data_IF_428113771500
#
_entry.id   IF_428113771500
#
_cell.length_a   1.000
_cell.length_b   1.000
_cell.length_c   1.000
_cell.angle_alpha   90.00
_cell.angle_beta   90.00
_cell.angle_gamma   90.00
#
_symmetry.space_group_name_H-M   'P 1'
#
loop_
_entity.id
_entity.type
_entity.pdbx_description
1 polymer ?
#
# COMPACT_ATOMS: atom_id res chain seq x y z
N UNK A 1 0.75 16.04 8.97
CA UNK A 1 0.12 15.45 10.14
C UNK A 1 -1.32 15.26 9.65
N UNK A 2 -1.34 13.87 9.29
CA UNK A 2 -2.61 13.51 9.14
C UNK A 2 -3.07 12.07 10.37
N UNK A 3 -3.69 12.78 10.95
CA UNK A 3 -4.75 11.61 11.94
C UNK A 3 -5.82 10.81 11.78
N UNK A 4 -5.65 9.16 11.28
CA UNK A 4 -6.84 8.01 11.52
C UNK A 4 -7.22 8.43 12.71
N UNK A 5 -8.15 8.52 13.34
CA UNK A 5 -8.05 8.33 14.88
C UNK A 5 -9.61 7.19 14.39
N UNK A 6 -9.06 5.68 14.28
CA UNK A 6 -10.09 5.08 15.49
C UNK A 6 -9.83 3.89 15.66
N UNK A 7 -10.08 2.99 17.06
CA UNK A 7 -10.17 1.28 17.16
C UNK A 7 -9.23 0.47 16.52
N UNK A 8 -7.57 0.78 17.49
CA UNK A 8 -7.13 -0.49 17.98
C UNK A 8 -6.65 -0.76 19.72
N UNK A 9 -7.69 -0.85 20.18
CA UNK A 9 -7.02 -0.80 21.61
C UNK A 9 -6.33 -2.35 22.17
N UNK A 10 -4.83 -2.51 21.49
CA UNK A 10 -4.11 -3.53 21.61
C UNK A 10 -3.19 -3.04 22.39
N UNK A 11 -3.31 -3.96 24.08
CA UNK A 11 -2.65 -3.58 25.06
C UNK A 11 -1.13 -2.96 25.20
N UNK A 12 -1.15 -1.85 26.03
CA UNK A 12 0.26 -1.16 26.28
C UNK A 12 0.97 -2.47 26.90
N UNK A 13 1.78 -2.63 26.29
CA UNK A 13 3.31 -3.30 27.03
C UNK A 13 4.30 -2.46 26.30
N UNK A 14 5.29 -1.63 27.26
CA UNK A 14 6.42 -0.86 27.06
C UNK A 14 7.28 -1.63 25.71
N UNK A 15 7.11 -1.68 24.90
CA UNK A 15 8.44 -1.87 23.66
C UNK A 15 8.63 -0.39 23.00
N UNK A 16 10.14 -0.73 23.17
CA UNK A 16 11.02 -0.09 22.62
C UNK A 16 10.35 -0.16 20.88
N UNK A 17 10.30 0.58 19.90
CA UNK A 17 9.29 0.39 18.50
C UNK A 17 9.92 -0.83 17.67
N UNK A 18 8.91 -1.70 16.86
CA UNK A 18 9.48 -2.73 16.34
C UNK A 18 9.79 -2.37 15.10
N UNK A 19 11.07 -2.64 14.91
CA UNK A 19 12.52 -2.60 13.53
C UNK A 19 12.14 -3.36 12.26
N UNK A 20 11.47 -3.07 11.59
CA UNK A 20 10.74 -4.27 10.07
C UNK A 20 11.65 -3.43 8.49
N UNK A 21 12.21 -4.49 8.72
CA UNK A 21 12.95 -4.09 7.11
C UNK A 21 12.10 -4.65 6.24
N UNK A 22 11.78 -3.64 5.68
CA UNK A 22 10.77 -3.93 4.71
C UNK A 22 11.39 -4.37 2.93
N UNK A 23 10.04 -4.92 2.11
CA UNK A 23 10.61 -5.63 1.20
C UNK A 23 11.53 -4.92 -0.28
N UNK A 24 11.73 -3.94 0.35
CA UNK A 24 12.68 -2.88 -0.81
C UNK A 24 14.12 -2.71 0.26
N UNK A 25 14.33 -3.46 1.25
CA UNK A 25 15.31 -3.27 2.12
C UNK A 25 14.94 -1.86 3.16
N UNK A 26 13.66 -0.96 3.15
CA UNK A 26 14.06 -0.12 3.81
C UNK A 26 13.64 -0.40 5.63
N UNK A 27 14.19 0.31 6.50
CA UNK A 27 13.93 -0.02 7.29
C UNK A 27 12.83 1.17 8.19
N UNK A 28 11.57 0.43 8.71
CA UNK A 28 10.68 1.39 9.71
C UNK A 28 10.89 0.93 11.09
N UNK A 29 10.83 2.40 12.15
CA UNK A 29 10.73 2.16 13.11
C UNK A 29 8.53 1.70 13.55
N UNK A 30 7.80 0.63 13.49
CA UNK A 30 6.82 0.90 14.04
C UNK A 30 6.69 0.96 15.83
N UNK A 31 5.95 2.15 15.85
CA UNK A 31 5.68 2.60 17.33
C UNK A 31 4.26 2.34 17.76
N UNK A 32 3.95 1.95 18.51
CA UNK A 32 3.15 1.57 19.64
C UNK A 32 1.37 2.33 19.33
N UNK A 33 1.88 3.26 18.85
CA UNK A 33 0.35 3.54 18.48
C UNK A 33 0.43 3.64 17.14
N UNK A 34 0.69 2.60 16.31
CA UNK A 34 0.74 2.61 14.88
C UNK A 34 1.12 3.76 13.56
N UNK A 35 1.89 4.39 14.31
CA UNK A 35 2.34 4.95 13.32
C UNK A 35 3.76 4.72 13.18
N UNK A 36 4.32 4.82 12.34
CA UNK A 36 5.42 4.95 11.60
C UNK A 36 6.48 5.72 11.51
N UNK A 37 8.26 5.60 11.15
CA UNK A 37 8.81 6.18 10.16
C UNK A 37 9.80 5.50 10.18
N UNK A 38 10.60 5.89 8.92
CA UNK A 38 11.75 5.56 7.64
C UNK A 38 12.68 5.84 8.73
N UNK A 39 13.84 4.78 9.22
CA UNK A 39 15.03 4.75 9.85
C UNK A 39 16.35 4.14 8.95
N UNK A 40 17.47 4.48 8.85
CA UNK A 40 18.42 4.26 8.34
C UNK A 40 19.19 2.92 9.55
N UNK A 41 19.41 1.83 8.79
CA UNK A 41 20.15 1.00 10.30
C UNK A 41 21.41 0.92 9.37
N UNK A 42 22.83 1.10 10.07
CA UNK A 42 23.59 1.04 9.85
C UNK A 42 24.82 -0.30 10.75
N UNK A 43 25.39 -1.34 9.93
CA UNK A 43 26.02 -2.18 11.09
C UNK A 43 27.84 -1.17 11.27
N UNK A 44 27.96 -1.41 12.69
CA UNK A 44 29.19 -0.57 13.12
C UNK A 44 30.01 -2.37 13.79
N UNK A 45 30.85 -2.76 13.04
CA UNK A 45 31.89 -3.82 13.82
C UNK A 45 31.04 -4.89 14.30
N UNK A 46 30.46 -5.21 15.56
CA UNK A 46 29.33 -6.31 15.41
C UNK A 46 28.24 -5.36 16.28
N UNK A 47 27.92 -4.37 16.03
CA UNK A 47 26.89 -3.72 16.69
C UNK A 47 25.83 -3.18 15.21
N UNK A 48 24.61 -3.10 15.48
CA UNK A 48 23.55 -2.51 14.51
C UNK A 48 23.04 -1.25 14.75
N UNK A 49 22.97 -0.24 14.70
CA UNK A 49 22.78 1.09 14.73
C UNK A 49 21.32 1.38 14.19
N UNK A 50 20.35 2.00 14.63
CA UNK A 50 19.04 2.51 14.15
C UNK A 50 19.31 3.85 14.21
N UNK A 51 19.32 5.05 13.16
CA UNK A 51 19.14 5.97 13.21
C UNK A 51 18.00 7.04 11.87
N UNK A 52 17.59 7.75 13.56
CA UNK A 52 15.95 8.51 13.19
C UNK A 52 16.17 9.68 12.28
N UNK A 53 14.97 9.98 11.82
CA UNK A 53 15.23 11.15 10.73
C UNK A 53 15.88 12.30 11.55
N UNK A 54 15.35 12.36 12.95
CA UNK A 54 15.49 13.55 13.91
C UNK A 54 17.16 13.84 14.24
N UNK A 55 18.03 12.46 13.90
CA UNK A 55 19.49 12.55 14.03
C UNK A 55 20.00 12.02 15.47
N UNK A 56 18.49 11.17 16.00
CA UNK A 56 18.82 10.10 17.22
C UNK A 56 19.21 9.07 16.77
N UNK A 57 19.58 8.55 17.75
CA UNK A 57 20.35 6.69 17.00
C UNK A 57 20.21 5.63 18.39
N UNK A 58 20.05 4.55 18.18
CA UNK A 58 19.61 3.71 18.84
C UNK A 58 20.74 2.28 18.76
N UNK A 59 21.44 1.25 19.36
CA UNK A 59 21.88 -0.22 19.38
C UNK A 59 20.24 -0.62 19.29
N UNK A 60 20.13 -1.69 18.15
CA UNK A 60 19.98 -2.65 17.57
C UNK A 60 19.63 -3.81 18.17
N UNK A 61 19.27 -5.23 18.60
CA UNK A 61 19.64 -6.09 18.32
C UNK A 61 19.57 -6.39 16.79
N UNK A 62 20.26 -7.12 16.11
CA UNK A 62 20.05 -7.59 14.32
C UNK A 62 18.94 -8.36 14.75
N UNK A 63 18.64 -9.46 15.45
CA UNK A 63 17.62 -10.44 15.18
C UNK A 63 16.04 -10.08 15.52
N UNK A 64 16.01 -8.68 16.41
CA UNK A 64 14.99 -7.75 16.14
C UNK A 64 14.89 -6.91 15.54
N UNK A 65 15.03 -7.00 14.17
CA UNK A 65 15.04 -6.59 12.96
C UNK A 65 14.19 -7.82 12.21
N UNK A 66 12.81 -7.70 11.93
CA UNK A 66 12.05 -8.39 11.83
C UNK A 66 11.92 -8.40 10.07
N UNK A 67 11.78 -9.64 9.75
CA UNK A 67 11.44 -8.91 7.69
C UNK A 67 9.98 -8.88 7.59
N UNK A 68 9.70 -8.33 6.68
CA UNK A 68 8.39 -8.24 6.59
C UNK A 68 7.37 -9.49 5.40
N UNK A 69 8.89 -9.65 4.79
CA UNK A 69 8.15 -10.96 4.04
C UNK A 69 8.05 -11.80 4.94
N UNK A 70 8.03 -12.03 6.47
CA UNK A 70 7.42 -13.23 7.26
C UNK A 70 6.83 -12.61 7.70
N UNK A 71 5.80 -11.47 7.57
CA UNK A 71 4.04 -11.01 8.01
C UNK A 71 3.90 -10.96 7.19
N UNK A 72 3.86 -11.19 5.78
CA UNK A 72 2.92 -11.43 4.22
C UNK A 72 1.93 -12.33 4.70
N UNK A 73 0.68 -11.27 4.96
CA UNK A 73 -0.41 -11.96 5.55
C UNK A 73 -1.09 -12.58 4.04
N UNK A 74 -1.94 -13.56 4.09
CA UNK A 74 -2.26 -14.29 3.24
C UNK A 74 -2.87 -13.45 1.83
N UNK A 75 -3.41 -12.28 2.07
CA UNK A 75 -4.48 -11.35 1.57
C UNK A 75 -4.27 -11.42 0.11
N UNK A 76 -2.81 -11.04 -0.15
CA UNK A 76 -2.79 -10.53 -1.80
C UNK A 76 -2.92 -11.92 -2.08
N UNK A 77 -2.38 -13.18 -1.80
CA UNK A 77 -2.54 -14.34 -2.56
C UNK A 77 -4.19 -14.94 -2.17
N UNK A 78 -5.13 -14.59 -1.48
CA UNK A 78 -6.13 -14.77 -1.58
C UNK A 78 -7.10 -14.54 -2.81
N UNK A 79 -6.75 -12.90 -3.22
CA UNK A 79 -7.61 -12.31 -3.74
C UNK A 79 -7.22 -12.30 -5.23
N UNK A 80 -6.00 -12.25 -5.43
CA UNK A 80 -5.33 -12.05 -6.58
C UNK A 80 -5.85 -13.24 -7.98
N UNK A 81 -6.72 -14.60 -7.28
CA UNK A 81 -7.15 -15.56 -7.96
C UNK A 81 -8.46 -15.11 -8.32
N UNK A 82 -9.16 -14.33 -7.49
CA UNK A 82 -10.74 -13.97 -7.44
C UNK A 82 -11.29 -14.02 -8.91
N UNK A 83 -12.25 -14.17 -9.66
CA UNK A 83 -12.89 -13.91 -10.65
C UNK A 83 -13.21 -12.22 -10.55
N UNK A 84 -13.57 -11.50 -9.99
CA UNK A 84 -14.19 -10.70 -9.98
C UNK A 84 -12.46 -9.39 -9.96
N UNK A 85 -11.19 -9.36 -8.98
CA UNK A 85 -9.92 -9.12 -9.24
C UNK A 85 -9.95 -9.77 -10.45
N UNK A 86 -9.86 -10.64 -11.47
CA UNK A 86 -8.95 -10.64 -12.67
C UNK A 86 -9.59 -10.09 -13.49
N UNK A 87 -11.07 -9.46 -13.59
CA UNK A 87 -11.93 -8.78 -14.33
C UNK A 87 -10.91 -6.81 -14.64
N UNK A 88 -10.42 -6.40 -13.58
CA UNK A 88 -9.52 -5.71 -13.75
C UNK A 88 -8.19 -5.44 -14.79
N UNK A 89 -8.31 -6.35 -14.68
CA UNK A 89 -6.58 -6.68 -16.15
C UNK A 89 -6.85 -6.64 -17.10
N UNK A 90 -5.98 -5.17 -17.56
CA UNK A 90 -5.96 -4.61 -18.75
C UNK A 90 -5.59 -3.74 -19.07
N UNK A 91 -6.04 -2.49 -19.72
CA UNK A 91 -5.94 -1.61 -20.16
C UNK A 91 -7.26 -0.20 -19.82
N UNK A 92 -7.32 0.66 -18.66
CA UNK A 92 -8.70 1.29 -18.68
C UNK A 92 -8.07 2.55 -19.23
N UNK A 93 -9.46 3.16 -19.53
CA UNK A 93 -9.41 5.06 -19.67
C UNK A 93 -10.76 5.90 -19.45
N UNK A 94 -10.96 7.06 -19.05
CA UNK A 94 -11.70 7.52 -18.91
C UNK A 94 -12.12 8.76 -17.73
N UNK A 95 -12.31 9.92 -17.71
CA UNK A 95 -12.61 11.08 -17.01
C UNK A 95 -11.14 11.78 -17.07
N UNK A 96 -9.88 11.69 -17.52
CA UNK A 96 -8.78 12.11 -17.30
C UNK A 96 -7.82 11.37 -16.56
N UNK A 97 -8.12 9.92 -16.25
CA UNK A 97 -7.78 9.21 -15.58
C UNK A 97 -7.71 7.67 -16.50
N UNK A 98 -6.44 7.03 -16.41
CA UNK A 98 -6.55 5.86 -16.71
C UNK A 98 -5.38 5.07 -15.51
N UNK A 99 -5.80 3.51 -16.14
CA UNK A 99 -4.90 2.22 -15.20
C UNK A 99 -4.38 1.31 -16.48
N UNK A 100 -3.83 0.50 -16.42
CA UNK A 100 -3.10 -0.82 -16.91
C UNK A 100 -2.65 -1.28 -16.13
N UNK A 101 -3.42 -2.81 -15.82
CA UNK A 101 -3.32 -3.90 -14.74
C UNK A 101 -2.72 -5.08 -15.31
N UNK A 102 -1.46 -5.62 -15.06
CA UNK A 102 -0.93 -6.81 -15.51
C UNK A 102 -0.85 -7.31 -14.29
N UNK A 103 -0.27 -8.87 -14.50
CA UNK A 103 -0.37 -9.93 -13.29
C UNK A 103 0.10 -9.29 -12.19
N UNK A 104 1.08 -8.44 -11.97
CA UNK A 104 2.13 -8.16 -11.26
C UNK A 104 2.04 -6.74 -10.84
N UNK A 105 2.14 -6.12 -11.71
CA UNK A 105 1.93 -4.90 -12.22
C UNK A 105 1.37 -4.06 -12.35
N UNK A 106 0.95 -2.34 -12.46
CA UNK A 106 0.14 -1.49 -12.29
C UNK A 106 0.13 -0.01 -12.86
N UNK A 107 0.00 0.74 -13.44
CA UNK A 107 -0.28 1.87 -13.89
C UNK A 107 -1.06 2.54 -13.48
N UNK A 108 -0.90 3.55 -12.80
CA UNK A 108 -1.86 4.49 -13.00
C UNK A 108 -1.58 6.37 -13.06
N UNK A 109 -2.31 6.63 -14.18
CA UNK A 109 -2.12 7.89 -14.67
C UNK A 109 -3.37 8.61 -14.19
N UNK A 110 -3.30 10.10 -13.61
CA UNK A 110 -4.43 11.11 -13.25
C UNK A 110 -3.83 12.38 -13.83
N UNK A 111 -4.75 12.85 -14.43
CA UNK A 111 -4.67 14.66 -14.84
C UNK A 111 -4.64 15.29 -13.53
N UNK A 112 -3.97 16.25 -12.54
CA UNK A 112 -4.09 16.81 -11.92
C UNK A 112 -3.41 18.23 -12.29
N UNK A 113 -4.65 19.33 -12.27
CA UNK A 113 -3.98 20.24 -13.41
C UNK A 113 -3.91 20.08 -15.05
N UNK A 114 -2.52 21.03 -14.95
CA UNK A 114 -1.81 20.82 -15.98
C UNK A 114 -1.15 19.64 -16.37
N UNK A 115 -0.83 18.58 -15.17
CA UNK A 115 0.29 17.93 -14.65
C UNK A 115 -0.31 16.46 -15.21
N UNK A 116 0.68 15.75 -15.70
CA UNK A 116 -0.08 13.92 -15.03
C UNK A 116 0.45 13.36 -13.84
N UNK A 117 0.58 12.74 -12.82
CA UNK A 117 0.44 12.26 -11.65
C UNK A 117 0.28 10.73 -12.58
N UNK A 118 1.67 10.41 -12.50
CA UNK A 118 2.17 8.39 -13.03
C UNK A 118 2.47 8.11 -11.56
N UNK A 119 2.07 6.88 -11.42
CA UNK A 119 2.08 5.94 -10.68
C UNK A 119 2.86 4.82 -10.81
N UNK A 120 3.49 3.64 -10.87
CA UNK A 120 3.88 2.41 -11.44
C UNK A 120 4.72 2.15 -10.49
N UNK A 121 4.41 0.23 -10.62
CA UNK A 121 5.22 -1.12 -9.28
C UNK A 121 4.45 -1.26 -9.58
N UNK A 122 4.44 -2.43 -8.34
CA UNK A 122 3.61 -3.48 -8.16
C UNK A 122 2.27 -3.16 -7.51
N UNK A 123 1.23 -3.61 -7.57
CA UNK A 123 -0.42 -3.72 -7.25
C UNK A 123 -0.53 -4.84 -6.17
N UNK A 124 -1.02 -4.89 -5.44
CA UNK A 124 -1.85 -5.75 -4.03
C UNK A 124 -3.26 -5.67 -4.00
N UNK A 125 -3.96 -6.24 -3.69
CA UNK A 125 -5.69 -6.55 -3.46
C UNK A 125 -5.47 -6.79 -2.05
N UNK A 126 -6.39 -5.17 -1.33
CA UNK A 126 -6.45 -4.97 -0.04
C UNK A 126 -7.36 -5.37 0.83
N UNK A 127 -8.38 -5.84 -0.24
CA UNK A 127 -9.99 -5.87 0.02
C UNK A 127 -11.01 -6.11 -0.88
N UNK A 128 -11.88 -7.39 -1.13
CA UNK A 128 -12.57 -7.52 -2.23
C UNK A 128 -14.10 -7.22 -1.15
N UNK A 129 -15.24 -6.28 -1.35
CA UNK A 129 -16.21 -6.00 -0.89
C UNK A 129 -17.33 -6.58 -2.36
N UNK A 130 -17.37 -8.20 -2.12
CA UNK A 130 -17.95 -8.51 -3.30
C UNK A 130 -20.12 -8.36 -3.58
N UNK A 131 -20.28 -7.92 -2.31
CA UNK A 131 -21.75 -7.85 -2.21
C UNK A 131 -22.15 -6.34 -3.05
N UNK A 132 -20.73 -5.68 -3.51
CA UNK A 132 -20.72 -4.09 -3.89
C UNK A 132 -20.11 -3.87 -5.34
N UNK A 133 -19.56 -5.35 -5.39
CA UNK A 133 -18.43 -5.83 -6.58
C UNK A 133 -16.92 -4.58 -6.50
N UNK A 134 -16.94 -4.82 -5.14
CA UNK A 134 -15.86 -3.03 -5.29
C UNK A 134 -14.46 -4.24 -5.04
N UNK A 135 -13.47 -3.82 -5.40
CA UNK A 135 -11.98 -3.86 -4.94
C UNK A 135 -11.41 -2.82 -4.74
N UNK A 136 -10.26 -3.24 -3.84
CA UNK A 136 -9.43 -2.11 -2.97
C UNK A 136 -8.15 -2.38 -3.55
N UNK A 137 -7.32 -1.87 -4.21
CA UNK A 137 -6.17 -1.81 -4.63
C UNK A 137 -5.13 -1.08 -4.17
N UNK A 138 -3.84 -1.48 -3.70
CA UNK A 138 -2.32 -0.63 -3.61
C UNK A 138 -1.94 -0.82 -4.73
N UNK A 139 -1.39 0.74 -5.29
CA UNK A 139 -0.52 0.59 -6.66
C UNK A 139 0.51 1.72 -6.70
N UNK A 140 1.24 1.05 -6.86
CA UNK A 140 2.90 1.73 -6.53
C UNK A 140 3.52 0.98 -5.73
N UNK A 141 3.16 -0.30 -4.91
CA UNK A 141 3.44 -0.32 -3.47
C UNK A 141 4.71 0.30 -3.26
N UNK A 142 5.20 0.87 -2.53
CA UNK A 142 6.55 0.87 -2.26
C UNK A 142 7.35 -0.05 -1.13
N UNK A 143 6.75 -0.69 -0.36
CA UNK A 143 6.69 -1.40 0.33
C UNK A 143 5.89 -2.41 1.53
N UNK A 144 6.21 -3.30 2.17
CA UNK A 144 4.95 -3.88 2.85
C UNK A 144 5.35 -3.88 4.60
N UNK A 145 4.38 -4.33 5.14
CA UNK A 145 4.14 -5.26 6.41
C UNK A 145 2.93 -5.90 6.88
N UNK A 146 2.96 -7.17 6.61
CA UNK A 146 1.69 -7.43 6.20
C UNK A 146 0.33 -7.06 5.67
N UNK A 147 -0.41 -6.76 6.64
CA UNK A 147 -2.16 -5.92 6.12
C UNK A 147 -1.67 -4.11 6.10
N UNK A 148 -0.38 -3.80 6.19
CA UNK A 148 0.34 -2.18 6.31
C UNK A 148 0.96 -2.16 4.80
N UNK A 149 0.48 -1.59 4.21
CA UNK A 149 1.55 -0.94 2.69
C UNK A 149 1.96 0.69 2.93
N UNK A 150 3.15 0.48 2.49
CA UNK A 150 3.48 2.15 2.50
C UNK A 150 4.09 1.96 1.01
N UNK A 151 3.77 3.63 0.97
CA UNK A 151 3.70 4.16 0.13
C UNK A 151 2.97 3.62 -1.01
N UNK A 152 2.55 4.10 -2.32
CA UNK A 152 2.04 3.61 -3.31
C UNK A 152 0.43 4.71 -2.93
N UNK A 153 -0.43 4.22 -4.05
CA UNK A 153 -1.75 5.13 -4.28
C UNK A 153 -2.89 3.84 -4.12
N UNK A 154 -4.05 4.27 -2.83
CA UNK A 154 -5.03 3.19 -2.46
C UNK A 154 -5.89 3.29 -3.46
N UNK A 155 -6.87 2.80 -4.22
CA UNK A 155 -7.85 2.78 -5.26
C UNK A 155 -8.68 2.05 -4.55
N UNK A 156 -10.15 2.52 -5.09
CA UNK A 156 -11.40 1.83 -4.56
C UNK A 156 -11.65 1.36 -6.28
N UNK A 157 -12.16 0.59 -6.56
CA UNK A 157 -12.50 0.43 -7.68
C UNK A 157 -13.79 -0.36 -7.57
N UNK A 158 -14.98 -0.25 -8.25
CA UNK A 158 -16.09 -0.94 -8.65
C UNK A 158 -15.97 -1.30 -9.69
N UNK A 159 -16.10 -2.62 -9.80
CA UNK A 159 -16.97 -3.21 -11.21
C UNK A 159 -17.90 -3.42 -11.75
N UNK A 160 -18.28 -2.49 -12.87
CA UNK A 160 -19.84 -2.49 -12.88
C UNK A 160 -19.95 -3.49 -14.07
N UNK A 161 -19.06 -3.82 -14.79
CA UNK A 161 -19.37 -4.84 -15.87
C UNK A 161 -17.76 -5.46 -16.68
N UNK A 162 -17.76 -6.07 -17.55
CA UNK A 162 -16.57 -6.98 -18.21
C UNK A 162 -15.40 -5.49 -18.97
N UNK A 163 -16.42 -4.43 -19.58
CA UNK A 163 -15.90 -2.94 -19.84
C UNK A 163 -15.72 -1.91 -19.12
N UNK A 164 -16.32 -2.05 -17.90
CA UNK A 164 -16.47 -0.28 -17.15
C UNK A 164 -16.24 -0.77 -15.50
N UNK A 165 -15.46 0.27 -15.69
CA UNK A 165 -15.26 0.79 -14.11
C UNK A 165 -15.34 1.32 -13.48
N UNK A 166 -15.37 1.94 -12.37
CA UNK A 166 -15.30 3.50 -11.35
C UNK A 166 -14.76 3.18 -10.93
N UNK A 167 -13.46 4.59 -10.45
CA UNK A 167 -12.95 5.04 -9.88
C UNK A 167 -13.69 5.69 -8.70
N UNK A 168 -13.87 4.95 -7.49
CA UNK A 168 -14.73 5.79 -5.75
C UNK A 168 -13.92 6.07 -5.31
N UNK A 169 -12.93 5.90 -5.06
CA UNK A 169 -11.63 6.57 -4.25
C UNK A 169 -11.75 7.68 -3.52
N UNK A 170 -12.35 9.43 -4.06
CA UNK A 170 -12.25 10.10 -3.57
C UNK A 170 -13.47 10.51 -3.21
N UNK A 171 -14.07 9.32 -2.70
CA UNK A 171 -15.81 9.95 -2.16
C UNK A 171 -16.18 11.39 -1.32
N UNK A 172 -14.95 11.70 -0.63
CA UNK A 172 -15.32 12.61 0.19
C UNK A 172 -14.98 13.83 -0.80
N UNK A 173 -14.88 14.65 -1.81
CA UNK A 173 -14.91 15.47 -2.91
C UNK A 173 -15.38 15.14 -3.92
N UNK A 174 -16.86 13.77 -4.33
CA UNK A 174 -18.09 13.65 -5.00
C UNK A 174 -17.34 13.22 -6.28
N UNK A 175 -16.48 13.34 -6.60
CA UNK A 175 -15.75 12.84 -8.11
C UNK A 175 -15.68 11.07 -8.45
N UNK A 176 -16.66 10.58 -8.68
CA UNK A 176 -16.59 9.39 -9.23
C UNK A 176 -15.94 9.41 -11.00
N UNK A 177 -14.55 8.42 -11.12
CA UNK A 177 -14.38 8.43 -12.44
C UNK A 177 -14.37 6.88 -13.18
N UNK A 178 -15.64 7.07 -13.92
CA UNK A 178 -15.77 6.21 -14.99
C UNK A 178 -14.99 6.24 -16.10
N UNK A 179 -14.28 4.23 -16.24
CA UNK A 179 -13.28 4.24 -16.98
C UNK A 179 -13.85 2.85 -17.91
N UNK A 180 -13.09 3.08 -19.23
CA UNK A 180 -14.13 1.86 -19.77
C UNK A 180 -12.69 0.94 -20.48
N UNK A 181 -12.49 -0.43 -20.87
CA UNK A 181 -11.96 -1.20 -21.22
C UNK A 181 -11.23 -0.68 -22.47
N UNK A 182 -9.78 -0.40 -22.51
CA UNK A 182 -9.44 -0.08 -23.57
C UNK A 182 -9.06 -0.92 -24.53
N UNK A 183 -9.61 -1.52 -25.94
CA UNK A 183 -9.24 -2.72 -26.94
C UNK A 183 -7.61 -2.62 -27.09
#
# INVERSE_FOLDING_TARGET
MKKIASTLLIAATLFAGNYITLDNGKVIELKPDGTWQEVKVVKKGSETIAIKPNGTWEKVEANKIEAANKLQTAVDKKYKDEPLVKTLLGKWSGDGISYSFSSDTAVLKMKVGHNYKTITGKWIVENVDKNKNIVTVNIGEGARLGFLTFGGDIRKLRVVDSNTIEDITDRFDGKVYTLHKVR
#
